data_IF_940008913498
#
_entry.id   IF_940008913498
#
_cell.length_a   1.000
_cell.length_b   1.000
_cell.length_c   1.000
_cell.angle_alpha   90.00
_cell.angle_beta   90.00
_cell.angle_gamma   90.00
#
_symmetry.space_group_name_H-M   'P 1'
#
loop_
_entity.id
_entity.type
_entity.pdbx_description
1 polymer ?
#
# COMPACT_ATOMS: atom_id res chain seq x y z
N UNK A 1 -38.10 13.96 53.20
CA UNK A 1 -38.15 14.41 51.78
C UNK A 1 -36.36 14.62 51.63
N UNK A 2 -35.75 13.36 52.48
CA UNK A 2 -34.31 13.50 51.68
C UNK A 2 -34.34 12.53 50.66
N UNK A 3 -35.44 11.44 50.45
CA UNK A 3 -34.68 10.48 49.49
C UNK A 3 -34.77 10.03 48.15
N UNK A 4 -35.80 11.49 47.79
CA UNK A 4 -36.40 11.66 46.19
C UNK A 4 -35.15 12.78 45.83
N UNK A 5 -34.29 13.29 46.67
CA UNK A 5 -32.92 14.11 46.11
C UNK A 5 -31.64 13.04 45.66
N UNK A 6 -31.73 11.90 46.80
CA UNK A 6 -30.46 11.03 46.85
C UNK A 6 -30.79 10.25 45.09
N UNK A 7 -32.10 9.75 45.00
CA UNK A 7 -32.58 8.93 43.90
C UNK A 7 -32.32 9.87 42.71
N UNK A 8 -32.52 11.12 42.31
CA UNK A 8 -32.77 11.91 41.60
C UNK A 8 -30.91 12.06 41.09
N UNK A 9 -30.34 12.25 41.85
CA UNK A 9 -28.71 12.48 41.99
C UNK A 9 -27.96 11.53 41.45
N UNK A 10 -28.23 10.54 41.40
CA UNK A 10 -28.13 8.59 41.12
C UNK A 10 -28.53 8.26 39.82
N UNK A 11 -29.48 9.21 39.59
CA UNK A 11 -29.79 9.00 38.00
C UNK A 11 -29.30 9.61 37.22
N UNK A 12 -29.02 10.88 37.19
CA UNK A 12 -28.59 11.75 36.64
C UNK A 12 -26.66 11.24 36.66
N UNK A 13 -26.30 10.55 37.42
CA UNK A 13 -24.81 10.47 37.69
C UNK A 13 -24.64 9.16 36.37
N UNK A 14 -25.65 8.25 36.56
CA UNK A 14 -25.94 6.72 35.93
C UNK A 14 -26.11 7.64 34.59
N UNK A 15 -26.81 8.19 34.08
CA UNK A 15 -27.19 8.83 32.71
C UNK A 15 -25.69 9.81 32.40
N UNK A 16 -24.80 10.00 33.03
CA UNK A 16 -24.19 10.71 32.66
C UNK A 16 -22.77 9.62 32.20
N UNK A 17 -22.60 8.90 32.77
CA UNK A 17 -21.46 7.13 32.37
C UNK A 17 -21.90 6.92 31.49
N UNK A 18 -23.41 6.61 31.29
CA UNK A 18 -23.82 6.23 29.65
C UNK A 18 -23.39 7.31 29.00
N UNK A 19 -23.85 7.97 28.85
CA UNK A 19 -23.13 9.32 28.00
C UNK A 19 -21.81 9.28 27.51
N UNK A 20 -20.51 9.03 28.78
CA UNK A 20 -19.73 9.50 28.46
C UNK A 20 -19.00 7.72 28.16
N UNK A 21 -19.37 6.56 28.41
CA UNK A 21 -19.08 5.43 27.76
C UNK A 21 -19.45 5.31 26.32
N UNK A 22 -20.63 5.78 25.69
CA UNK A 22 -20.74 6.03 24.41
C UNK A 22 -19.74 6.79 23.32
N UNK A 23 -19.74 7.84 24.29
CA UNK A 23 -19.16 8.99 23.40
C UNK A 23 -17.04 7.74 23.29
N UNK A 24 -16.67 7.78 24.35
CA UNK A 24 -15.69 6.54 24.44
C UNK A 24 -15.51 5.72 23.33
N UNK A 25 -16.76 4.94 23.29
CA UNK A 25 -17.15 4.03 21.95
C UNK A 25 -16.79 4.63 20.77
N UNK A 26 -17.43 5.57 20.64
CA UNK A 26 -17.41 5.84 18.89
C UNK A 26 -16.58 6.06 18.48
N UNK A 27 -15.72 7.10 19.51
CA UNK A 27 -13.94 7.37 19.43
C UNK A 27 -12.92 6.53 19.31
N UNK A 28 -13.10 5.58 20.05
CA UNK A 28 -12.94 3.84 19.93
C UNK A 28 -12.32 3.57 18.23
N UNK A 29 -13.83 3.24 17.60
CA UNK A 29 -13.93 2.96 16.53
C UNK A 29 -13.83 3.91 15.79
N UNK A 30 -13.99 4.99 15.33
CA UNK A 30 -13.14 5.93 14.99
C UNK A 30 -11.30 6.45 14.63
N UNK A 31 -10.97 5.90 16.06
CA UNK A 31 -9.66 5.71 15.65
C UNK A 31 -9.23 4.13 14.89
N UNK A 32 -10.03 2.98 15.10
CA UNK A 32 -9.51 1.71 14.66
C UNK A 32 -10.11 1.77 12.94
N UNK A 33 -10.95 2.62 12.35
CA UNK A 33 -11.16 2.72 11.37
C UNK A 33 -10.40 3.21 10.40
N UNK A 34 -10.07 4.75 11.25
CA UNK A 34 -8.71 5.78 10.72
C UNK A 34 -7.19 4.95 10.34
N UNK A 35 -6.96 4.39 11.38
CA UNK A 35 -5.67 3.23 10.80
C UNK A 35 -5.68 2.34 9.96
N UNK A 36 -7.03 1.62 9.27
CA UNK A 36 -7.44 1.38 8.07
C UNK A 36 -6.72 1.86 6.59
N UNK A 37 -6.35 3.11 6.86
CA UNK A 37 -6.15 4.06 5.95
C UNK A 37 -4.34 3.93 5.78
N UNK A 38 -3.91 2.89 5.82
CA UNK A 38 -1.99 2.84 5.82
C UNK A 38 -1.85 2.70 4.12
N UNK A 39 -0.97 4.21 4.08
CA UNK A 39 -0.48 4.55 2.27
C UNK A 39 -0.09 2.98 2.33
N UNK A 40 -0.60 2.29 1.00
CA UNK A 40 0.12 1.07 0.29
C UNK A 40 1.47 1.28 0.23
N UNK A 41 2.26 0.53 0.30
CA UNK A 41 3.50 0.05 0.75
C UNK A 41 4.23 0.56 -0.98
N UNK A 42 5.64 1.12 -1.05
CA UNK A 42 6.29 1.15 -1.85
C UNK A 42 6.58 -0.26 -2.94
N UNK A 43 6.61 -1.26 -2.12
CA UNK A 43 6.59 -2.62 -2.97
C UNK A 43 5.17 -2.63 -4.07
N UNK A 44 3.74 -2.50 -3.20
CA UNK A 44 2.88 -3.33 -3.68
C UNK A 44 2.56 -2.38 -4.46
N UNK A 45 3.03 -0.81 -4.33
CA UNK A 45 2.87 0.49 -5.84
C UNK A 45 3.59 -0.41 -6.87
N UNK A 46 4.97 -0.72 -6.57
CA UNK A 46 5.67 -0.97 -7.79
C UNK A 46 5.47 -2.44 -8.45
N UNK A 47 4.84 -3.19 -7.62
CA UNK A 47 3.77 -4.54 -8.48
C UNK A 47 2.60 -3.93 -9.06
N UNK A 48 1.86 -3.38 -8.58
CA UNK A 48 0.58 -2.76 -9.42
C UNK A 48 0.87 -1.61 -10.53
N UNK A 49 2.14 -0.89 -10.89
CA UNK A 49 2.32 -0.36 -11.55
C UNK A 49 3.12 -1.14 -12.47
N UNK A 50 4.26 -2.42 -12.40
CA UNK A 50 4.12 -3.66 -13.30
C UNK A 50 2.74 -3.87 -13.88
N UNK A 51 2.04 -4.31 -13.06
CA UNK A 51 0.83 -5.16 -13.78
C UNK A 51 0.17 -4.27 -14.47
N UNK A 52 -0.45 -3.04 -14.15
CA UNK A 52 -0.79 -1.84 -15.04
C UNK A 52 0.38 -2.08 -16.76
N UNK A 53 1.12 -1.90 -16.32
CA UNK A 53 2.22 -1.67 -17.41
C UNK A 53 2.09 -3.63 -18.75
N UNK A 54 1.45 -4.45 -17.94
CA UNK A 54 1.20 -5.86 -18.75
C UNK A 54 -0.19 -5.67 -19.69
N UNK A 55 -0.85 -4.71 -18.70
CA UNK A 55 -2.32 -4.49 -19.69
C UNK A 55 -2.14 -3.06 -20.31
N UNK A 56 -1.20 -2.30 -20.41
CA UNK A 56 -1.48 -0.95 -21.37
C UNK A 56 -1.25 -2.20 -22.69
N UNK A 57 -2.04 -0.98 -23.51
CA UNK A 57 -2.33 -1.48 -25.28
C UNK A 57 -0.90 -1.04 -26.22
N UNK A 58 -0.34 -0.23 -25.54
CA UNK A 58 0.21 0.45 -26.75
C UNK A 58 1.94 0.63 -25.91
N UNK A 59 3.18 0.93 -26.56
CA UNK A 59 4.45 0.39 -25.59
C UNK A 59 4.84 2.35 -24.54
N UNK A 60 4.24 3.14 -25.31
CA UNK A 60 4.67 4.36 -24.53
C UNK A 60 3.54 4.14 -23.18
N UNK A 61 2.74 3.48 -23.13
CA UNK A 61 1.92 3.67 -21.56
C UNK A 61 2.95 2.32 -20.99
N UNK A 62 3.49 1.27 -21.59
CA UNK A 62 4.16 0.42 -20.87
C UNK A 62 5.47 1.04 -19.94
N UNK A 63 6.07 1.83 -21.20
CA UNK A 63 7.04 2.69 -20.78
C UNK A 63 6.73 3.41 -19.52
N UNK A 64 5.85 4.49 -19.76
CA UNK A 64 5.03 4.96 -18.51
C UNK A 64 4.86 4.06 -17.04
N UNK A 65 3.65 3.15 -16.98
CA UNK A 65 3.91 2.32 -15.90
C UNK A 65 5.22 2.15 -15.19
N UNK A 66 6.11 1.51 -16.37
CA UNK A 66 7.07 1.26 -15.85
C UNK A 66 8.00 1.69 -15.37
N UNK A 67 8.54 2.99 -15.66
CA UNK A 67 8.85 4.03 -15.03
C UNK A 67 8.33 4.32 -13.52
N UNK A 68 7.31 5.00 -13.54
CA UNK A 68 6.40 4.67 -12.44
C UNK A 68 6.19 3.67 -10.89
N UNK A 69 6.67 2.33 -11.65
CA UNK A 69 7.24 1.18 -10.97
C UNK A 69 8.59 1.68 -10.28
N UNK A 70 9.44 1.41 -11.35
CA UNK A 70 10.82 2.11 -10.89
C UNK A 70 11.09 3.05 -9.77
N UNK A 71 10.10 4.43 -9.73
CA UNK A 71 10.17 5.22 -8.79
C UNK A 71 9.77 4.47 -7.43
N UNK A 72 8.70 3.62 -7.16
CA UNK A 72 8.39 2.79 -5.94
C UNK A 72 9.55 1.93 -5.88
N UNK A 73 9.57 0.98 -6.80
CA UNK A 73 11.21 0.30 -6.77
C UNK A 73 12.31 0.93 -5.87
N UNK A 74 12.91 2.01 -6.13
CA UNK A 74 13.95 3.04 -5.44
C UNK A 74 13.81 3.30 -4.35
N UNK A 75 12.42 3.29 -3.76
CA UNK A 75 12.08 3.90 -2.76
C UNK A 75 12.26 2.58 -1.69
N UNK A 76 11.86 1.52 -2.11
CA UNK A 76 12.03 0.22 -1.33
C UNK A 76 13.70 -0.44 -0.82
N UNK A 77 14.93 0.57 -1.65
CA UNK A 77 16.01 -0.05 -2.17
C UNK A 77 16.67 0.26 -0.23
N UNK A 78 16.35 1.86 0.33
CA UNK A 78 16.96 2.16 1.67
C UNK A 78 16.35 1.83 3.06
N UNK A 79 15.35 0.65 2.85
CA UNK A 79 14.67 0.16 3.71
C UNK A 79 15.04 -1.01 4.99
N UNK A 80 15.65 -0.87 5.68
CA UNK A 80 16.23 -1.76 6.80
C UNK A 80 15.60 -2.99 6.66
N UNK A 81 14.45 -3.28 6.45
CA UNK A 81 13.60 -4.77 6.67
C UNK A 81 13.97 -5.73 5.41
N UNK A 82 15.04 -5.33 4.51
CA UNK A 82 14.93 -6.16 3.51
C UNK A 82 16.02 -6.74 3.20
N UNK A 83 16.03 -8.05 3.54
CA UNK A 83 17.58 -9.00 3.39
C UNK A 83 17.99 -8.74 1.99
N UNK A 84 19.28 -9.31 2.03
CA UNK A 84 20.60 -9.35 1.29
C UNK A 84 19.76 -9.77 -0.04
N UNK A 85 18.85 -11.43 -0.12
CA UNK A 85 18.25 -11.58 -1.18
C UNK A 85 17.48 -10.74 -1.84
N UNK A 86 16.75 -10.34 -1.07
CA UNK A 86 15.23 -9.04 -1.17
C UNK A 86 15.99 -8.11 -1.95
N UNK A 87 17.47 -7.62 -1.76
CA UNK A 87 17.80 -6.66 -2.59
C UNK A 87 18.69 -6.86 -3.75
N UNK A 88 18.85 -8.35 -3.93
CA UNK A 88 19.34 -8.99 -5.77
C UNK A 88 17.96 -8.97 -6.40
N UNK A 89 16.58 -9.42 -5.22
CA UNK A 89 15.60 -9.46 -6.18
C UNK A 89 14.70 -8.05 -6.68
N UNK A 90 15.59 -6.95 -5.56
CA UNK A 90 14.78 -5.92 -6.01
C UNK A 90 15.84 -5.25 -7.33
N UNK A 91 16.95 -5.72 -7.39
CA UNK A 91 17.47 -5.10 -8.52
C UNK A 91 17.55 -5.50 -9.55
N UNK A 92 17.02 -7.14 -9.82
CA UNK A 92 16.78 -7.77 -11.17
C UNK A 92 15.14 -7.58 -11.24
N UNK A 93 14.48 -6.78 -10.45
CA UNK A 93 13.26 -6.25 -10.98
C UNK A 93 13.39 -4.81 -11.61
N UNK A 94 14.01 -3.75 -11.45
CA UNK A 94 14.65 -2.81 -11.67
C UNK A 94 15.13 -2.96 -12.95
N UNK A 95 16.17 -3.46 -13.00
CA UNK A 95 16.88 -4.36 -14.94
C UNK A 95 15.48 -4.85 -15.63
N UNK A 96 14.92 -5.34 -15.26
CA UNK A 96 13.52 -6.04 -16.34
C UNK A 96 12.97 -4.99 -16.48
N UNK A 97 12.78 -3.86 -15.22
CA UNK A 97 11.42 -2.99 -16.26
C UNK A 97 12.23 -1.97 -16.83
N UNK A 98 13.53 -2.00 -16.94
CA UNK A 98 14.61 -1.28 -17.40
C UNK A 98 14.45 -1.10 -19.07
N UNK A 99 14.80 -2.76 -19.45
CA UNK A 99 14.45 -3.29 -20.62
C UNK A 99 12.87 -3.09 -21.43
N UNK A 100 11.75 -3.20 -20.03
CA UNK A 100 9.92 -2.79 -20.58
C UNK A 100 10.19 -1.32 -20.80
N UNK A 101 10.84 -0.65 -20.62
CA UNK A 101 10.88 0.68 -20.95
C UNK A 101 11.55 1.02 -22.54
N UNK A 102 12.80 0.11 -22.55
CA UNK A 102 13.48 0.16 -23.86
C UNK A 102 12.59 0.13 -24.61
N UNK A 103 12.27 -1.68 -24.44
CA UNK A 103 11.34 -2.54 -25.75
C UNK A 103 10.17 -1.45 -25.95
N UNK A 104 9.52 -0.88 -24.81
CA UNK A 104 8.07 -0.11 -25.00
C UNK A 104 8.49 1.31 -25.97
N UNK A 105 9.76 1.94 -25.83
CA UNK A 105 10.06 2.72 -26.70
C UNK A 105 10.13 2.40 -28.20
N UNK A 106 11.02 1.25 -28.15
CA UNK A 106 10.65 0.74 -29.57
C UNK A 106 9.80 0.18 -30.41
N UNK A 107 8.58 -0.03 -29.66
CA UNK A 107 7.27 -0.23 -30.02
C UNK A 107 7.03 -1.78 -30.15
N UNK A 108 8.27 -2.22 -29.39
CA UNK A 108 7.99 -3.66 -29.15
C UNK A 108 7.42 -4.59 -27.83
N UNK A 109 5.69 -3.86 -28.27
CA UNK A 109 5.08 -4.12 -26.44
C UNK A 109 4.77 -5.60 -26.41
N UNK A 110 4.93 -7.01 -26.96
CA UNK A 110 5.36 -8.43 -26.26
C UNK A 110 6.34 -8.32 -25.62
N UNK A 111 7.62 -7.71 -26.10
CA UNK A 111 8.70 -7.95 -25.41
C UNK A 111 8.89 -7.00 -24.03
N UNK A 112 8.07 -5.79 -24.17
CA UNK A 112 7.69 -4.97 -22.84
C UNK A 112 7.01 -5.59 -22.03
N UNK A 113 5.83 -6.13 -22.42
CA UNK A 113 4.92 -6.80 -21.64
C UNK A 113 5.54 -8.00 -20.90
N UNK A 114 6.52 -8.84 -21.62
CA UNK A 114 7.17 -9.92 -20.62
C UNK A 114 8.15 -9.67 -19.81
N UNK A 115 9.21 -8.48 -20.52
CA UNK A 115 9.73 -7.46 -19.35
C UNK A 115 9.37 -7.07 -18.07
N UNK A 116 8.06 -6.82 -18.22
CA UNK A 116 7.01 -6.31 -17.01
C UNK A 116 6.67 -7.34 -15.96
N UNK A 117 6.02 -8.83 -16.89
CA UNK A 117 6.13 -9.88 -16.03
C UNK A 117 7.31 -10.36 -14.75
N UNK A 118 8.58 -10.53 -16.16
CA UNK A 118 9.68 -10.92 -15.16
C UNK A 118 9.90 -10.16 -14.02
N UNK A 119 9.60 -8.96 -13.68
CA UNK A 119 9.70 -7.57 -12.64
C UNK A 119 9.20 -8.21 -11.13
N UNK A 120 7.33 -8.59 -12.20
CA UNK A 120 6.80 -8.97 -11.15
C UNK A 120 6.93 -9.91 -10.56
N UNK A 121 7.69 -10.97 -10.90
CA UNK A 121 8.23 -12.48 -9.82
C UNK A 121 9.08 -11.94 -9.21
N UNK A 122 9.96 -11.00 -10.03
CA UNK A 122 11.05 -10.82 -8.32
C UNK A 122 10.67 -9.96 -7.08
N UNK A 123 9.53 -8.90 -7.79
CA UNK A 123 8.91 -8.17 -6.46
C UNK A 123 8.12 -9.27 -5.69
N UNK A 124 7.79 -10.31 -5.63
CA UNK A 124 7.16 -11.20 -5.00
C UNK A 124 8.26 -12.02 -4.31
N UNK A 125 9.53 -12.21 -4.87
CA UNK A 125 10.47 -13.03 -3.93
C UNK A 125 11.34 -11.93 -2.85
N UNK A 126 10.88 -10.27 -2.78
CA UNK A 126 11.22 -9.76 -1.98
C UNK A 126 11.59 -9.89 -0.62
N UNK A 127 10.00 -10.14 -0.17
CA UNK A 127 10.00 -10.63 1.38
C UNK A 127 9.59 -11.87 1.92
N UNK A 128 9.94 -13.10 1.27
CA UNK A 128 10.35 -14.63 1.33
C UNK A 128 11.56 -14.87 1.95
#
# INVERSE_FOLDING_TARGET
MFENNVISSRSKTYFRDEQDMLFSSILIILTLTLSACLAESHLHQAIRFSEASITANDGATIAKHSTTAIIHALSVQDQEYISSAGRIHLTMAIVSLEQAIENGNDDEDDSARNAARVAIAHFKEINK
#
